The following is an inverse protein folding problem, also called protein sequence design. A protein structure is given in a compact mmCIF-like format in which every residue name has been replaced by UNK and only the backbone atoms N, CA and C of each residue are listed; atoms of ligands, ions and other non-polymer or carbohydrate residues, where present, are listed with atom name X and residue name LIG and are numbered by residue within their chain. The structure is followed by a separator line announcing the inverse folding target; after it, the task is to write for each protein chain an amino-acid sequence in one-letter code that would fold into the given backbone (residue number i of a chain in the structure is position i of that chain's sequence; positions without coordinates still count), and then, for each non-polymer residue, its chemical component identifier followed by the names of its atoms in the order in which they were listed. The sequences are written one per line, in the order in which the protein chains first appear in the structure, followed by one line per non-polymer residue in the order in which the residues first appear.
data_IF_421270352125
#
_entry.id   IF_421270352125
#
_cell.length_a   1.000
_cell.length_b   1.000
_cell.length_c   1.000
_cell.angle_alpha   90.00
_cell.angle_beta   90.00
_cell.angle_gamma   90.00
#
_symmetry.space_group_name_H-M   'P 1'
#
loop_
_entity.id
_entity.type
_entity.pdbx_description
1 polymer ?
#
# COMPACT_ATOMS: atom_id res chain seq x y z
N UNK A 1 22.11 -15.67 24.67
CA UNK A 1 20.34 -15.50 24.41
C UNK A 1 19.48 -15.00 25.84
N UNK A 2 19.35 -13.67 25.97
CA UNK A 2 18.52 -13.64 27.31
C UNK A 2 17.10 -13.61 26.59
N UNK A 3 16.35 -14.64 26.43
CA UNK A 3 14.53 -14.38 26.06
C UNK A 3 13.77 -13.34 26.25
N UNK A 4 14.27 -12.31 27.81
CA UNK A 4 13.46 -11.53 27.89
C UNK A 4 13.82 -10.50 27.09
N UNK A 5 15.43 -10.08 26.42
CA UNK A 5 15.88 -9.21 25.50
C UNK A 5 14.90 -9.60 24.07
N UNK A 6 15.03 -10.77 23.45
CA UNK A 6 14.37 -11.08 22.52
C UNK A 6 12.51 -10.43 22.66
N UNK A 7 11.92 -10.69 23.84
CA UNK A 7 10.82 -10.53 24.18
C UNK A 7 10.20 -8.91 24.21
N UNK A 8 11.36 -7.71 24.99
CA UNK A 8 11.30 -6.84 24.92
C UNK A 8 11.19 -5.99 23.30
N UNK A 9 12.24 -6.70 22.47
CA UNK A 9 12.20 -6.00 21.27
C UNK A 9 10.78 -6.22 20.10
N UNK A 10 10.37 -7.46 20.63
CA UNK A 10 9.07 -7.97 19.95
C UNK A 10 7.85 -7.12 20.54
N UNK A 11 7.92 -6.66 21.88
CA UNK A 11 7.47 -5.73 22.48
C UNK A 11 7.23 -4.35 21.74
N UNK A 12 8.31 -3.84 21.87
CA UNK A 12 8.59 -2.37 20.97
C UNK A 12 8.07 -2.25 19.67
N UNK A 13 8.87 -3.22 18.49
CA UNK A 13 8.01 -3.43 17.25
C UNK A 13 6.84 -3.31 17.13
N UNK A 14 6.07 -4.15 17.90
CA UNK A 14 4.68 -4.58 18.11
C UNK A 14 3.71 -3.11 18.14
N UNK A 15 4.40 -2.37 19.31
CA UNK A 15 3.46 -1.70 19.84
C UNK A 15 3.64 -0.59 18.78
N UNK A 16 5.24 -0.23 18.59
CA UNK A 16 5.14 0.70 17.77
C UNK A 16 4.62 0.65 16.32
N UNK A 17 4.47 -0.87 15.50
CA UNK A 17 3.90 -0.90 14.43
C UNK A 17 1.79 -0.81 14.96
N UNK A 18 2.25 -0.69 15.88
CA UNK A 18 0.29 -0.21 15.91
C UNK A 18 0.08 1.22 16.41
N UNK A 19 1.06 1.75 16.71
CA UNK A 19 0.73 3.29 16.43
C UNK A 19 1.51 4.11 15.65
N UNK A 20 2.07 4.09 14.61
CA UNK A 20 2.16 4.10 13.13
C UNK A 20 1.55 4.06 12.16
N UNK A 21 0.72 5.15 12.01
CA UNK A 21 -0.41 5.03 11.09
C UNK A 21 0.12 4.94 9.30
N UNK A 22 -0.18 4.35 8.26
CA UNK A 22 -0.30 4.73 7.07
C UNK A 22 -1.16 5.91 6.57
N UNK A 23 -0.51 5.79 5.20
CA UNK A 23 -1.40 7.01 4.56
C UNK A 23 -1.96 8.47 5.31
N UNK A 24 -1.16 9.07 6.58
CA UNK A 24 -1.13 10.00 6.71
C UNK A 24 -1.31 11.42 6.16
N UNK A 25 -0.65 11.22 4.67
CA UNK A 25 -0.23 12.05 3.87
C UNK A 25 -1.28 12.30 2.34
N UNK A 26 -2.20 11.09 2.21
CA UNK A 26 -3.57 10.55 1.66
C UNK A 26 -4.98 11.24 1.93
N UNK A 27 -5.29 12.09 1.37
CA UNK A 27 -6.77 12.67 1.33
C UNK A 27 -7.64 11.28 1.48
N UNK A 28 -7.56 10.32 0.73
CA UNK A 28 -8.49 9.68 -0.03
C UNK A 28 -8.73 8.51 0.95
N UNK A 29 -7.79 8.14 2.32
CA UNK A 29 -8.06 7.23 3.23
C UNK A 29 -8.80 7.98 4.64
N UNK A 30 -9.68 7.90 4.75
CA UNK A 30 -10.03 9.26 5.91
C UNK A 30 -9.58 8.15 7.57
N UNK A 31 -9.70 6.44 7.31
CA UNK A 31 -9.33 6.01 8.76
C UNK A 31 -8.49 5.47 8.46
N UNK A 32 -7.24 6.18 8.67
CA UNK A 32 -5.96 5.43 8.59
C UNK A 32 -5.73 4.04 9.48
N UNK A 33 -4.56 3.05 8.97
CA UNK A 33 -4.65 1.82 8.94
C UNK A 33 -2.92 2.06 9.58
N UNK A 34 -2.83 1.44 10.78
CA UNK A 34 -1.73 1.15 11.25
C UNK A 34 -0.69 0.16 10.65
N UNK A 35 0.73 0.01 10.63
CA UNK A 35 1.73 -1.00 9.97
C UNK A 35 1.38 -2.28 10.53
N UNK A 36 0.72 -2.43 11.62
CA UNK A 36 0.72 -3.54 12.53
C UNK A 36 -1.18 -4.22 11.78
N UNK A 37 -1.93 -3.18 11.21
CA UNK A 37 -2.79 -4.18 10.88
C UNK A 37 -2.69 -4.36 8.73
N UNK A 38 -1.94 -3.79 8.36
CA UNK A 38 -1.06 -3.62 6.89
C UNK A 38 -0.54 -5.18 6.82
N UNK A 39 0.44 -5.30 8.06
CA UNK A 39 1.18 -6.87 7.84
C UNK A 39 -0.07 -7.61 8.63
N UNK A 40 -0.39 -7.89 9.18
CA UNK A 40 -2.01 -8.73 9.67
C UNK A 40 -2.30 -9.03 8.23
N UNK A 41 -3.07 -8.30 7.13
CA UNK A 41 -3.69 -8.59 6.43
C UNK A 41 -2.72 -9.29 5.13
N UNK A 42 -1.15 -8.51 5.18
CA UNK A 42 -0.42 -8.94 4.04
C UNK A 42 -0.04 -10.66 4.56
N UNK A 43 0.13 -10.86 6.07
CA UNK A 43 0.16 -12.29 6.17
C UNK A 43 -1.25 -13.48 6.03
N UNK A 44 -2.18 -12.84 6.22
CA UNK A 44 -3.28 -13.51 5.94
C UNK A 44 -3.73 -13.82 4.32
N UNK A 45 -3.53 -13.11 3.56
CA UNK A 45 -3.42 -13.30 2.22
C UNK A 45 -2.43 -13.78 1.54
N UNK A 46 -0.59 -14.02 2.06
CA UNK A 46 0.43 -15.26 1.97
C UNK A 46 -0.42 -16.55 2.44
N UNK A 47 -1.00 -16.60 3.94
CA UNK A 47 -1.31 -17.10 4.07
C UNK A 47 -2.24 -18.29 3.19
N UNK A 48 -3.06 -17.37 2.94
CA UNK A 48 -4.35 -17.62 1.68
C UNK A 48 -3.86 -18.34 -0.01
N UNK A 49 -2.41 -18.15 -0.34
CA UNK A 49 -2.44 -18.58 -1.50
C UNK A 49 -1.14 -19.33 -1.53
N UNK A 50 -0.64 -19.78 -0.18
CA UNK A 50 0.34 -20.59 0.29
C UNK A 50 0.57 -21.63 -0.96
N UNK A 51 -0.66 -22.36 -0.56
CA UNK A 51 -0.50 -23.96 -1.11
C UNK A 51 -0.26 -23.53 -2.82
N UNK A 52 -0.53 -22.88 -3.64
CA UNK A 52 -0.76 -22.57 -4.62
C UNK A 52 0.54 -21.98 -5.02
N UNK A 53 1.26 -21.32 -4.62
CA UNK A 53 2.92 -20.69 -4.47
C UNK A 53 3.79 -21.91 -4.38
N UNK A 54 3.49 -23.04 -2.93
CA UNK A 54 3.43 -24.31 -3.01
C UNK A 54 3.70 -25.45 -4.45
N UNK A 55 2.49 -25.26 -5.53
CA UNK A 55 2.07 -26.25 -6.20
C UNK A 55 3.42 -25.45 -7.39
N UNK A 56 3.06 -23.92 -7.73
CA UNK A 56 3.86 -23.46 -8.99
C UNK A 56 5.31 -23.60 -8.93
N UNK A 57 5.67 -23.24 -7.82
CA UNK A 57 6.80 -22.95 -7.93
C UNK A 57 8.04 -24.61 -7.32
N UNK A 58 6.98 -25.98 -7.32
CA UNK A 58 7.67 -26.71 -6.90
C UNK A 58 8.79 -27.14 -7.12
N UNK A 59 8.92 -27.03 -8.50
CA UNK A 59 10.56 -27.55 -9.08
C UNK A 59 11.47 -25.92 -9.05
N UNK A 60 11.03 -25.14 -8.17
CA UNK A 60 12.24 -23.53 -8.62
C UNK A 60 13.40 -23.72 -7.45
N UNK A 61 14.45 -23.04 -8.06
CA UNK A 61 15.52 -23.56 -6.85
C UNK A 61 15.53 -22.59 -5.77
N UNK A 62 14.01 -22.02 -5.57
CA UNK A 62 14.11 -21.10 -3.95
C UNK A 62 12.95 -22.01 -3.39
N UNK A 63 12.14 -22.98 -3.83
CA UNK A 63 11.08 -24.05 -2.98
C UNK A 63 10.96 -24.21 -2.23
N UNK A 64 12.36 -24.70 -1.22
CA UNK A 64 12.74 -24.96 -0.20
C UNK A 64 12.39 -24.11 0.92
N UNK A 65 12.71 -22.72 0.79
CA UNK A 65 12.70 -21.59 1.54
C UNK A 65 11.36 -20.52 1.26
N UNK A 66 10.90 -20.64 -0.06
CA UNK A 66 10.04 -19.43 -0.10
C UNK A 66 9.29 -19.16 0.67
N UNK A 67 8.12 -20.21 1.16
CA UNK A 67 7.24 -19.70 1.97
C UNK A 67 7.99 -18.54 3.16
N UNK A 68 8.72 -19.15 3.57
CA UNK A 68 9.86 -19.01 5.40
C UNK A 68 10.69 -17.22 4.99
N UNK A 69 11.08 -17.62 3.82
CA UNK A 69 11.41 -16.31 3.32
C UNK A 69 10.16 -14.93 2.90
N UNK A 70 9.23 -15.45 2.08
CA UNK A 70 8.26 -14.68 2.15
C UNK A 70 7.50 -14.14 3.61
N UNK A 71 7.52 -15.13 4.45
CA UNK A 71 6.48 -14.19 5.53
C UNK A 71 7.93 -13.75 6.64
N UNK A 72 8.92 -13.65 6.15
CA UNK A 72 10.18 -13.04 7.35
C UNK A 72 10.44 -11.54 5.58
N UNK A 73 10.17 -11.25 4.81
CA UNK A 73 9.98 -10.41 4.13
C UNK A 73 8.86 -9.35 4.42
N UNK A 74 7.46 -10.33 4.41
CA UNK A 74 6.66 -8.90 4.75
C UNK A 74 6.86 -9.00 6.43
N UNK A 75 7.71 -9.51 7.38
CA UNK A 75 7.48 -9.12 8.87
C UNK A 75 8.03 -8.07 8.86
N UNK A 76 9.46 -7.56 8.19
CA UNK A 76 10.45 -6.97 8.28
C UNK A 76 10.54 -5.56 7.54
N UNK A 77 9.30 -5.57 6.52
CA UNK A 77 9.80 -4.63 4.90
C UNK A 77 10.18 -3.46 5.65
N UNK A 78 8.57 -2.84 6.66
CA UNK A 78 8.62 -1.68 7.10
C UNK A 78 9.24 -1.83 8.77
N UNK A 79 10.05 -2.22 8.56
CA UNK A 79 10.74 -1.37 10.09
C UNK A 79 11.42 -0.48 9.89
N UNK A 80 11.92 0.36 9.01
CA UNK A 80 12.09 1.76 9.06
C UNK A 80 11.45 2.51 9.42
N UNK A 81 9.83 2.30 8.87
CA UNK A 81 8.80 3.15 9.59
C UNK A 81 8.35 2.75 10.84
N UNK A 82 8.35 1.63 11.27
CA UNK A 82 8.32 1.16 12.76
C UNK A 82 9.41 1.76 13.76
N UNK A 83 10.73 1.79 13.58
CA UNK A 83 11.69 2.09 13.79
C UNK A 83 11.69 4.10 14.08
N UNK A 84 11.32 5.11 12.73
CA UNK A 84 11.31 6.23 12.79
C UNK A 84 9.94 6.50 13.60
N UNK A 85 9.15 5.49 13.14
CA UNK A 85 7.59 5.98 13.92
C UNK A 85 6.41 7.06 12.40
N UNK A 86 7.12 6.46 11.63
CA UNK A 86 6.54 7.61 10.61
C UNK A 86 6.41 6.54 8.82
N UNK A 87 5.01 6.32 8.35
CA UNK A 87 4.98 5.88 7.33
C UNK A 87 4.98 7.11 6.20
N UNK A 88 6.09 7.02 5.03
CA UNK A 88 6.33 8.31 4.34
C UNK A 88 5.35 7.59 3.29
N UNK A 89 4.70 8.65 2.24
CA UNK A 89 4.11 7.92 1.15
C UNK A 89 4.96 8.11 -0.10
N UNK A 90 4.39 6.71 -0.58
CA UNK A 90 5.68 6.32 -2.23
C UNK A 90 5.51 7.16 -2.63
N UNK A 91 5.00 8.40 -3.04
CA UNK A 91 5.69 9.64 -3.82
C UNK A 91 6.15 10.26 -3.36
N UNK A 92 6.69 10.75 -2.08
CA UNK A 92 7.24 11.49 -1.28
C UNK A 92 8.78 10.82 -0.94
N UNK A 93 8.61 9.22 -0.47
CA UNK A 93 9.33 8.55 -0.30
C UNK A 93 11.27 8.76 -1.32
N UNK A 94 12.40 9.31 -1.08
CA UNK A 94 12.83 8.64 -2.03
C UNK A 94 13.47 7.38 -1.87
N UNK A 95 13.22 6.36 -3.16
CA UNK A 95 13.26 4.89 -2.84
C UNK A 95 14.76 4.97 -3.30
N UNK A 96 15.65 5.03 -1.83
CA UNK A 96 17.01 4.26 -1.56
C UNK A 96 17.14 3.18 -1.11
N UNK A 97 17.10 1.52 -2.26
CA UNK A 97 17.76 0.71 -1.08
C UNK A 97 18.86 0.55 -0.50
N UNK A 98 19.82 1.59 -0.81
CA UNK A 98 20.49 1.75 -0.09
C UNK A 98 20.54 2.73 1.39
N UNK A 99 19.48 3.08 1.26
CA UNK A 99 19.44 4.20 2.50
C UNK A 99 20.68 3.62 3.61
N UNK A 100 21.57 4.03 3.71
CA UNK A 100 22.46 3.68 5.06
C UNK A 100 21.93 3.96 6.28
N UNK A 101 21.50 5.06 6.34
CA UNK A 101 20.80 5.58 7.67
C UNK A 101 19.60 5.35 8.42
N UNK A 102 18.58 5.01 7.25
CA UNK A 102 17.39 4.09 7.58
C UNK A 102 17.77 2.60 7.70
N UNK A 103 18.90 1.69 7.33
CA UNK A 103 19.55 0.70 7.95
C UNK A 103 19.91 0.76 8.58
N UNK A 104 20.80 1.98 9.03
CA UNK A 104 21.63 2.14 10.50
C UNK A 104 20.92 2.39 12.06
N UNK A 105 19.68 2.87 11.55
CA UNK A 105 18.86 3.05 12.35
C UNK A 105 17.93 1.75 13.04
N UNK A 106 17.72 0.85 11.80
CA UNK A 106 17.12 -0.56 12.17
C UNK A 106 18.09 -1.17 13.49
N UNK A 107 19.14 -1.18 12.62
CA UNK A 107 20.58 -2.10 13.31
C UNK A 107 20.63 -1.31 14.83
N UNK A 108 20.40 0.03 15.11
CA UNK A 108 20.63 0.15 16.08
C UNK A 108 19.48 -0.13 17.35
N UNK A 109 18.20 -0.30 16.29
CA UNK A 109 17.52 -0.70 17.38
C UNK A 109 17.36 -1.34 17.76
N UNK A 110 17.84 -2.92 17.04
CA UNK A 110 18.21 -3.71 16.96
C UNK A 110 19.61 -4.37 17.98
N UNK A 111 20.39 -3.28 18.45
CA UNK A 111 21.82 -3.21 18.97
C UNK A 111 21.62 -4.23 20.10
N UNK A 112 20.34 -4.93 21.11
CA UNK A 112 20.54 -5.96 22.50
C UNK A 112 20.31 -7.39 21.98
N UNK A 113 20.28 -7.50 20.62
CA UNK A 113 20.13 -8.93 20.15
C UNK A 113 21.47 -9.56 19.70
N UNK A 114 21.37 -10.93 19.42
CA UNK A 114 22.61 -11.64 19.24
C UNK A 114 23.26 -10.92 17.80
N UNK A 115 24.03 -10.96 16.87
CA UNK A 115 24.46 -10.68 16.22
C UNK A 115 23.62 -11.63 14.55
N UNK A 116 23.23 -12.88 15.03
CA UNK A 116 22.96 -13.91 14.38
C UNK A 116 21.44 -13.22 13.77
N UNK A 117 20.94 -12.55 15.05
CA UNK A 117 19.60 -12.19 14.68
C UNK A 117 19.31 -10.97 14.00
N UNK A 118 20.25 -9.82 14.23
CA UNK A 118 20.47 -8.54 13.52
C UNK A 118 20.40 -8.89 11.89
N UNK A 119 21.64 -10.20 11.89
CA UNK A 119 22.03 -10.37 9.97
C UNK A 119 20.94 -10.82 10.07
N UNK A 120 19.60 -11.96 10.48
CA UNK A 120 18.64 -12.47 9.59
C UNK A 120 18.07 -10.92 9.22
N UNK A 121 17.52 -10.15 10.14
CA UNK A 121 16.55 -8.72 9.82
C UNK A 121 17.51 -7.82 8.87
N UNK A 122 18.28 -7.41 8.81
CA UNK A 122 19.24 -7.25 7.39
C UNK A 122 19.30 -7.98 6.20
N UNK A 123 19.60 -9.23 6.39
CA UNK A 123 19.18 -10.06 5.53
C UNK A 123 17.76 -9.77 4.70
N UNK A 124 16.29 -9.68 5.30
CA UNK A 124 15.31 -9.34 4.61
C UNK A 124 15.00 -8.19 4.40
N UNK A 125 15.07 -7.26 5.34
CA UNK A 125 15.21 -5.96 4.47
C UNK A 125 15.51 -5.57 3.55
N UNK A 126 16.84 -5.81 3.57
CA UNK A 126 17.50 -5.37 2.39
C UNK A 126 17.23 -6.21 0.99
N UNK A 127 16.83 -7.46 1.41
CA UNK A 127 16.49 -7.75 -0.01
C UNK A 127 14.69 -7.89 -0.01
N UNK A 128 13.99 -7.27 0.62
CA UNK A 128 12.29 -6.45 0.00
C UNK A 128 13.20 -5.02 -0.61
N UNK A 129 13.66 -4.29 -0.13
CA UNK A 129 14.38 -3.00 -0.56
C UNK A 129 14.38 -3.47 -1.87
N UNK A 130 15.50 -4.10 -2.46
CA UNK A 130 16.52 -4.70 -3.45
C UNK A 130 15.44 -5.80 -4.60
N UNK A 131 14.66 -6.28 -4.08
CA UNK A 131 13.46 -7.01 -4.83
C UNK A 131 14.46 -7.71 -5.47
N UNK A 132 15.11 -8.89 -4.96
CA UNK A 132 16.20 -9.61 -6.06
C UNK A 132 15.94 -11.24 -5.22
N UNK A 133 14.91 -11.36 -4.73
CA UNK A 133 14.68 -12.71 -4.36
C UNK A 133 13.25 -13.11 -5.38
N UNK A 134 12.84 -14.30 -5.36
CA UNK A 134 11.23 -14.64 -5.53
C UNK A 134 10.30 -14.46 -4.11
N UNK A 135 10.61 -14.71 -3.47
CA UNK A 135 10.02 -14.11 -2.01
C UNK A 135 9.97 -12.50 -1.83
N UNK A 136 10.90 -11.96 -2.18
CA UNK A 136 10.77 -10.58 -1.92
C UNK A 136 10.08 -9.78 -2.62
N UNK A 137 10.45 -10.32 -4.58
CA UNK A 137 9.00 -9.73 -5.63
C UNK A 137 7.91 -9.73 -5.20
N UNK A 138 7.61 -11.23 -4.42
CA UNK A 138 6.02 -11.85 -4.47
C UNK A 138 5.55 -11.22 -2.97
N UNK A 139 6.14 -11.09 -2.03
CA UNK A 139 6.24 -9.60 -0.99
C UNK A 139 5.44 -8.68 -1.38
N UNK A 140 6.57 -8.12 -2.35
CA UNK A 140 5.98 -6.72 -2.63
C UNK A 140 4.74 -6.75 -3.65
N UNK A 141 4.37 -7.55 -4.40
CA UNK A 141 2.90 -7.58 -4.68
C UNK A 141 1.96 -7.43 -3.77
N UNK A 142 2.37 -8.27 -2.65
CA UNK A 142 1.21 -8.41 -1.79
C UNK A 142 1.08 -7.43 -1.01
N UNK A 143 2.50 -6.42 -0.45
CA UNK A 143 2.46 -5.34 -0.25
C UNK A 143 1.41 -4.10 -1.02
N UNK A 144 1.59 -3.79 -2.50
CA UNK A 144 1.12 -3.52 -3.17
C UNK A 144 -0.33 -3.60 -2.96
N UNK A 145 -1.07 -4.72 -2.98
CA UNK A 145 -2.76 -5.27 -3.34
C UNK A 145 -2.90 -5.14 -2.01
N UNK A 146 -2.68 -5.13 -0.57
CA UNK A 146 -3.13 -4.69 0.53
C UNK A 146 -3.38 -3.42 0.71
N UNK A 147 -2.11 -2.49 0.38
CA UNK A 147 -2.42 -0.97 0.26
C UNK A 147 -3.66 -0.61 -0.66
N UNK A 148 -3.53 -1.24 -1.72
CA UNK A 148 -4.59 -0.52 -2.65
C UNK A 148 -5.85 -1.14 -2.25
N UNK A 149 -6.28 -2.40 -1.43
CA UNK A 149 -7.52 -2.67 -0.75
C UNK A 149 -8.12 -1.48 0.09
N UNK A 150 -7.37 -1.16 0.74
CA UNK A 150 -8.01 -0.41 1.78
C UNK A 150 -8.49 0.85 1.49
N UNK A 151 -7.60 1.34 0.33
CA UNK A 151 -8.41 2.81 -0.37
C UNK A 151 -9.71 2.18 -1.16
N UNK A 152 -9.85 1.17 -1.46
CA UNK A 152 -11.12 0.22 -2.41
C UNK A 152 -12.14 0.36 -1.18
N UNK A 153 -12.01 -0.16 -0.09
CA UNK A 153 -12.52 -0.20 1.01
C UNK A 153 -13.49 1.21 1.67
N UNK A 154 -12.86 2.00 1.58
CA UNK A 154 -13.32 3.62 2.12
C UNK A 154 -13.83 4.11 0.69
N UNK A 155 -13.89 3.87 -0.65
CA UNK A 155 -14.87 4.37 -1.53
C UNK A 155 -14.19 5.61 -2.31
N UNK A 156 -13.50 6.54 -1.13
CA UNK A 156 -13.36 7.67 -1.54
C UNK A 156 -12.59 7.81 -2.89
N UNK A 157 -10.98 6.91 -2.89
CA UNK A 157 -9.98 7.02 -3.81
C UNK A 157 -10.79 6.51 -4.97
N UNK A 158 -11.91 5.65 -5.04
CA UNK A 158 -12.50 5.13 -5.96
C UNK A 158 -13.33 6.22 -6.72
N UNK A 159 -13.55 7.69 -6.29
CA UNK A 159 -13.97 8.52 -6.97
C UNK A 159 -13.11 9.40 -7.41
N UNK A 160 -11.67 9.51 -7.27
CA UNK A 160 -10.77 9.85 -7.91
C UNK A 160 -10.51 9.21 -9.44
N UNK A 161 -10.41 9.71 -10.74
CA UNK A 161 -9.74 9.28 -11.62
C UNK A 161 -8.12 8.73 -11.43
N UNK A 162 -7.67 9.79 -11.26
CA UNK A 162 -6.04 10.01 -11.66
C UNK A 162 -5.69 9.03 -10.20
N UNK A 163 -6.45 8.97 -9.04
CA UNK A 163 -5.90 8.10 -8.08
C UNK A 163 -6.47 6.63 -8.39
N UNK A 164 -7.87 6.25 -9.01
CA UNK A 164 -7.91 4.64 -9.44
C UNK A 164 -7.24 3.99 -10.48
N UNK A 165 -6.29 5.36 -11.24
CA UNK A 165 -5.82 5.04 -12.61
C UNK A 165 -4.41 4.69 -11.74
N UNK A 166 -3.51 5.74 -11.05
CA UNK A 166 -2.48 4.70 -10.35
C UNK A 166 -2.88 3.77 -9.19
N UNK A 167 -3.70 3.45 -8.90
CA UNK A 167 -3.76 2.07 -8.31
C UNK A 167 -3.57 0.82 -8.78
N UNK A 168 -4.39 1.00 -10.30
CA UNK A 168 -4.36 0.29 -11.23
C UNK A 168 -3.05 0.25 -12.12
N UNK A 169 -1.94 0.96 -12.12
CA UNK A 169 -0.63 1.08 -12.74
C UNK A 169 0.29 0.74 -12.45
N UNK A 170 0.09 1.02 -10.55
CA UNK A 170 0.92 0.64 -9.44
C UNK A 170 0.97 -0.99 -9.28
N UNK A 171 0.08 -1.69 -9.26
CA UNK A 171 -0.74 -3.39 -9.30
C UNK A 171 -0.04 -3.96 -10.51
N UNK A 172 -0.58 -3.45 -11.76
CA UNK A 172 -0.07 -4.00 -12.56
C UNK A 172 1.29 -3.93 -13.39
N UNK A 173 2.11 -3.53 -12.86
CA UNK A 173 3.55 -3.04 -13.08
C UNK A 173 4.07 -4.65 -12.36
N UNK A 174 3.56 -4.99 -11.35
CA UNK A 174 3.86 -6.27 -10.44
C UNK A 174 3.89 -7.64 -11.41
N UNK A 175 2.80 -7.60 -12.50
CA UNK A 175 2.60 -8.96 -13.17
C UNK A 175 3.67 -9.27 -13.46
N UNK A 176 3.41 -10.68 -13.84
CA UNK A 176 4.71 -11.81 -14.22
C UNK A 176 5.61 -12.73 -13.30
N UNK A 177 5.49 -12.08 -11.99
CA UNK A 177 6.13 -12.75 -11.02
C UNK A 177 5.91 -14.07 -10.64
N UNK A 178 4.56 -14.17 -10.42
CA UNK A 178 3.73 -15.30 -9.89
C UNK A 178 2.19 -15.24 -10.86
N UNK A 179 2.22 -16.52 -11.44
CA UNK A 179 0.78 -16.60 -12.52
C UNK A 179 -0.10 -16.45 -10.91
N UNK A 180 -0.17 -16.98 -9.56
CA UNK A 180 -0.90 -17.45 -8.46
C UNK A 180 -0.91 -15.55 -7.57
N UNK A 181 0.27 -14.28 -8.02
CA UNK A 181 -0.11 -12.97 -7.96
C UNK A 181 -0.96 -12.74 -8.82
N UNK A 182 -0.53 -13.00 -10.11
CA UNK A 182 -1.17 -12.22 -11.66
C UNK A 182 -2.84 -12.46 -11.63
N UNK A 183 -2.73 -13.58 -10.98
CA UNK A 183 -4.59 -13.68 -10.85
C UNK A 183 -4.99 -12.94 -9.82
N UNK A 184 -4.71 -12.50 -9.18
CA UNK A 184 -4.72 -11.32 -7.73
C UNK A 184 -5.17 -9.91 -8.04
N UNK A 185 -3.44 -10.03 -8.99
CA UNK A 185 -3.66 -8.60 -9.38
C UNK A 185 -5.04 -8.37 -10.35
N UNK A 186 -5.13 -9.01 -11.32
CA UNK A 186 -6.67 -9.06 -12.27
C UNK A 186 -7.63 -8.90 -11.38
N UNK A 187 -8.19 -9.62 -10.45
CA UNK A 187 -9.04 -9.61 -9.61
C UNK A 187 -9.42 -8.33 -8.74
N UNK A 188 -8.08 -7.88 -8.54
CA UNK A 188 -7.94 -6.38 -7.81
C UNK A 188 -8.15 -5.54 -9.12
N UNK A 189 -7.79 -5.44 -10.04
CA UNK A 189 -8.32 -4.45 -11.17
C UNK A 189 -10.02 -5.00 -11.10
N UNK A 190 -10.61 -5.26 -11.39
CA UNK A 190 -11.82 -5.88 -11.77
C UNK A 190 -12.31 -5.10 -10.47
N UNK A 191 -12.24 -5.29 -9.42
CA UNK A 191 -12.94 -4.76 -8.65
C UNK A 191 -12.97 -3.24 -8.48
N UNK A 192 -11.79 -2.93 -8.68
CA UNK A 192 -11.54 -1.47 -8.61
C UNK A 192 -12.73 -1.10 -9.73
N UNK A 193 -12.66 -1.20 -10.77
CA UNK A 193 -13.67 -0.87 -11.82
C UNK A 193 -15.27 -1.41 -11.34
N UNK A 194 -15.24 -2.55 -10.88
CA UNK A 194 -16.74 -2.89 -10.20
C UNK A 194 -17.29 -1.49 -8.99
N UNK A 195 -16.73 -1.47 -7.97
CA UNK A 195 -16.76 -0.86 -7.23
C UNK A 195 -17.30 0.70 -7.62
N UNK A 196 -16.19 1.45 -9.05
CA UNK A 196 -16.47 2.70 -9.29
C UNK A 196 -17.72 2.78 -9.89
N UNK A 197 -18.05 1.44 -10.98
CA UNK A 197 -19.20 1.36 -11.30
C UNK A 197 -20.41 1.27 -10.59
N UNK A 198 -20.30 0.70 -9.93
CA UNK A 198 -21.32 1.17 -8.57
C UNK A 198 -21.68 1.78 -7.91
N UNK A 199 -20.45 3.17 -7.76
CA UNK A 199 -20.56 4.70 -7.26
C UNK A 199 -21.08 5.38 -8.10
N UNK A 200 -20.79 4.94 -9.98
CA UNK A 200 -21.44 6.15 -10.63
C UNK A 200 -23.14 5.77 -10.81
N UNK A 201 -23.35 4.53 -10.61
CA UNK A 201 -24.86 4.09 -10.51
C UNK A 201 -25.99 4.08 -9.66
N UNK A 202 -25.08 4.47 -8.29
CA UNK A 202 -25.86 4.68 -6.67
C UNK A 202 -25.45 6.03 -6.45
N UNK A 203 -26.45 7.40 -6.69
CA UNK A 203 -26.56 8.65 -6.27
C UNK A 203 -26.26 8.96 -4.95
N UNK A 204 -27.56 7.94 -4.60
CA UNK A 204 -27.82 7.99 -2.97
C UNK A 204 -26.34 7.79 -1.92
N UNK A 205 -25.80 6.70 -2.09
CA UNK A 205 -24.61 6.10 -1.72
C UNK A 205 -23.38 7.09 -1.59
N UNK A 206 -23.05 8.08 -2.87
CA UNK A 206 -22.34 8.80 -2.98
C UNK A 206 -22.56 10.47 -2.14
N UNK A 207 -24.06 9.93 -1.97
CA UNK A 207 -24.51 11.49 -1.15
C UNK A 207 -24.42 11.52 0.15
N UNK A 208 -24.19 9.85 0.33
CA UNK A 208 -24.02 9.39 2.21
C UNK A 208 -22.52 9.97 2.93
N UNK A 209 -21.66 9.46 1.18
CA UNK A 209 -19.92 9.71 1.37
C UNK A 209 -19.72 11.35 1.35
N UNK A 210 -20.32 12.09 1.01
CA UNK A 210 -20.46 13.56 0.61
C UNK A 210 -20.88 14.05 2.06
N UNK A 211 -21.71 13.44 2.76
CA UNK A 211 -22.79 13.78 4.13
C UNK A 211 -21.05 13.75 5.48
N UNK A 212 -20.70 12.04 5.44
CA UNK A 212 -19.65 12.32 6.03
C UNK A 212 -18.69 12.90 6.17
N UNK A 213 -18.17 13.23 5.18
CA UNK A 213 -16.97 14.32 4.81
C UNK A 213 -17.67 15.76 5.33
N UNK A 214 -18.46 16.04 5.48
CA UNK A 214 -19.11 17.54 5.70
C UNK A 214 -19.78 16.92 7.19
N UNK A 215 -19.74 15.90 7.79
CA UNK A 215 -20.09 15.86 9.45
C UNK A 215 -18.52 15.52 9.74
N UNK A 216 -17.49 15.35 8.96
CA UNK A 216 -15.81 15.31 9.63
C UNK A 216 -15.40 17.02 9.95
N UNK A 217 -16.32 17.90 8.86
CA UNK A 217 -15.81 19.24 8.99
C UNK A 217 -15.31 19.18 7.48
N UNK A 218 -15.08 18.48 6.27
CA UNK A 218 -14.60 18.81 4.95
C UNK A 218 -15.75 19.26 4.42
N UNK A 219 -15.14 20.43 3.77
CA UNK A 219 -16.41 20.99 2.83
C UNK A 219 -17.66 21.63 3.37
N UNK A 220 -18.49 21.62 2.12
CA UNK A 220 -19.99 21.71 2.22
C UNK A 220 -20.48 20.72 1.51
N UNK A 221 -21.25 20.03 1.93
CA UNK A 221 -22.19 18.85 1.48
C UNK A 221 -22.59 19.00 -0.39
N UNK A 222 -23.11 20.00 -0.77
CA UNK A 222 -23.34 20.10 -1.86
C UNK A 222 -22.36 20.31 -3.36
N UNK A 223 -21.42 20.95 -2.59
CA UNK A 223 -19.68 21.05 -3.13
C UNK A 223 -18.85 19.57 -3.41
N UNK A 224 -18.94 19.04 -1.95
CA UNK A 224 -18.02 18.14 -2.49
C UNK A 224 -19.29 16.87 -3.16
N UNK A 225 -20.20 17.15 -2.96
CA UNK A 225 -20.97 16.19 -4.17
C UNK A 225 -21.25 16.29 -4.84
N UNK A 226 -21.11 17.52 -5.54
CA UNK A 226 -21.14 17.76 -7.02
C UNK A 226 -19.95 17.82 -7.57
N UNK A 227 -18.69 17.53 -6.92
CA UNK A 227 -17.10 17.10 -7.16
C UNK A 227 -17.52 16.13 -7.83
N UNK A 228 -17.94 15.23 -6.55
CA UNK A 228 -17.66 13.39 -6.50
C UNK A 228 -18.87 12.84 -7.72
N UNK A 229 -19.82 14.12 -7.90
CA UNK A 229 -20.43 13.62 -9.71
C UNK A 229 -19.66 14.06 -10.68
N UNK A 230 -19.08 14.84 -10.73
CA UNK A 230 -18.35 15.51 -12.11
C UNK A 230 -16.96 14.09 -12.55
N UNK A 231 -15.97 14.14 -11.03
CA UNK A 231 -15.34 13.13 -11.37
C UNK A 231 -15.22 11.73 -11.57
N UNK A 232 -16.66 11.38 -10.83
CA UNK A 232 -17.29 10.02 -11.86
C UNK A 232 -17.78 9.90 -13.16
N UNK A 233 -18.05 10.75 -13.53
CA UNK A 233 -18.26 11.31 -14.81
C UNK A 233 -17.52 10.33 -15.83
N UNK A 234 -15.82 10.95 -15.32
CA UNK A 234 -14.77 10.60 -16.14
C UNK A 234 -14.94 8.89 -16.40
N UNK A 235 -14.44 8.84 -17.67
CA UNK A 235 -14.21 7.38 -17.68
C UNK A 235 -12.83 6.89 -18.24
N UNK A 236 -12.20 6.31 -16.96
CA UNK A 236 -10.90 6.05 -16.70
C UNK A 236 -10.26 5.03 -18.03
N UNK A 237 -11.45 4.71 -18.90
CA UNK A 237 -10.51 4.03 -19.77
C UNK A 237 -9.84 4.94 -21.05
N UNK A 238 -10.02 6.17 -20.92
CA UNK A 238 -9.91 6.80 -22.33
C UNK A 238 -9.31 8.19 -22.00
N UNK A 239 -9.43 8.30 -20.20
CA UNK A 239 -8.89 9.58 -19.54
C UNK A 239 -7.50 8.92 -19.02
N UNK A 240 -6.49 10.49 -19.43
CA UNK A 240 -5.08 10.93 -18.89
C UNK A 240 -4.93 10.80 -17.88
N UNK A 241 -4.29 10.34 -16.72
CA UNK A 241 -4.02 10.61 -16.04
C UNK A 241 -3.15 11.82 -15.12
N UNK A 242 -3.53 12.71 -14.91
CA UNK A 242 -2.73 14.22 -14.02
C UNK A 242 -2.24 13.43 -12.63
N UNK A 243 -0.30 12.90 -12.82
CA UNK A 243 0.11 12.64 -11.76
C UNK A 243 0.33 13.77 -10.89
N UNK A 244 0.44 14.67 -10.57
CA UNK A 244 0.46 16.53 -10.32
C UNK A 244 -0.95 16.17 -9.37
N UNK A 245 -2.14 15.51 -9.77
CA UNK A 245 -3.23 15.50 -8.68
C UNK A 245 -3.93 14.58 -8.13
N UNK A 246 -2.77 13.31 -8.57
CA UNK A 246 -3.36 11.87 -7.33
C UNK A 246 -4.05 12.32 -6.24
N UNK A 247 -3.11 12.50 -5.79
CA UNK A 247 -3.45 13.34 -4.13
C UNK A 247 -4.19 14.66 -3.68
N UNK A 248 -4.70 14.82 -4.50
CA UNK A 248 -5.72 16.02 -4.45
C UNK A 248 -6.66 15.70 -3.85
N UNK A 249 -7.42 15.93 -3.26
CA UNK A 249 -9.07 15.58 -2.28
C UNK A 249 -10.00 15.79 -3.41
N UNK A 250 -10.86 14.61 -3.06
CA UNK A 250 -11.81 14.75 -3.92
C UNK A 250 -12.97 15.43 -3.92
N UNK A 251 -12.92 16.77 -3.19
CA UNK A 251 -13.66 18.06 -2.60
C UNK A 251 -13.08 19.24 -2.80
N UNK A 252 -11.68 18.95 -3.58
CA UNK A 252 -10.72 20.40 -4.16
C UNK A 252 -10.66 19.90 -5.36
N UNK A 253 -10.64 18.97 -5.93
CA UNK A 253 -10.31 18.58 -7.31
C UNK A 253 -11.55 20.21 -8.59
N UNK A 254 -10.97 20.76 -8.98
CA UNK A 254 -11.91 21.49 -10.24
C UNK A 254 -11.62 20.50 -11.27
N UNK A 255 -12.09 19.77 -12.10
CA UNK A 255 -11.59 19.73 -13.42
C UNK A 255 -12.11 20.23 -14.85
N UNK A 256 -12.53 21.61 -14.33
CA UNK A 256 -13.01 22.81 -15.07
C UNK A 256 -11.77 23.66 -14.51
N UNK A 257 -10.48 23.51 -14.04
CA UNK A 257 -9.11 24.40 -14.33
C UNK A 257 -8.51 24.05 -15.22
N UNK A 258 -8.26 25.00 -15.87
CA UNK A 258 -7.53 24.61 -17.16
C UNK A 258 -5.92 23.49 -16.61
N UNK A 259 -5.84 22.40 -17.55
CA UNK A 259 -4.88 21.54 -17.48
C UNK A 259 -3.61 22.83 -17.60
N UNK A 260 -2.30 23.21 -17.01
CA UNK A 260 -1.32 23.80 -17.00
C UNK A 260 -0.62 23.11 -17.97
N UNK A 261 -0.79 23.61 -19.05
CA UNK A 261 0.34 23.30 -20.53
C UNK A 261 1.05 23.24 -19.75
N UNK A 262 2.30 22.44 -19.36
CA UNK A 262 3.94 22.46 -18.90
C UNK A 262 4.13 23.11 -20.29
N UNK A 263 4.83 24.09 -19.72
CA UNK A 263 5.70 25.03 -20.98
C UNK A 263 6.85 23.64 -21.17
N UNK A 264 6.76 23.19 -22.69
CA UNK A 264 7.53 22.37 -23.34
C UNK A 264 8.98 22.96 -23.43
N UNK A 265 9.85 22.22 -23.42
CA UNK A 265 11.66 21.88 -22.85
C UNK A 265 12.14 23.81 -23.74
#
# INVERSE_FOLDING_TARGET
MSAQKTLQIVSRFQNNALSTLRYEENPHVLDKESVAAHLSRMFRLAGYITPQLKEEFANHKESATLIEDLFFNILFHDDDEIVSGKDISTFNKTHNAHDDEEIAAIMEALASLETDQIALEKKYVMAFREKKTLASQIAKVLDNLTGNQVAIEQLIGMIHPDYVLLCIDYIEKQKGISQTTDVLIEEQIQRIKVVRKGLQDDAKHVSEIAYDLKTRGIGKHDIIWNNMQKLLKVDIQTYIPDKSKVYFPVWEYDIDSPIPLEDEP
#
